data_IF_914334966137
#
_entry.id   IF_914334966137
#
_cell.length_a   1.000
_cell.length_b   1.000
_cell.length_c   1.000
_cell.angle_alpha   90.00
_cell.angle_beta   90.00
_cell.angle_gamma   90.00
#
_symmetry.space_group_name_H-M   'P 1'
#
loop_
_entity.id
_entity.type
_entity.pdbx_description
1 polymer ?
#
# COMPACT_ATOMS: atom_id res chain seq x y z
N UNK A 1 -10.44 18.45 17.58
CA UNK A 1 -9.75 18.07 16.03
C UNK A 1 -10.16 17.14 16.40
N UNK A 2 -10.68 16.51 14.83
CA UNK A 2 -11.07 15.33 14.69
C UNK A 2 -10.76 14.59 13.24
N UNK A 3 -9.65 13.49 13.10
CA UNK A 3 -9.41 12.80 11.91
C UNK A 3 -10.30 12.35 10.92
N UNK A 4 -10.06 12.91 9.59
CA UNK A 4 -10.64 12.51 8.90
C UNK A 4 -9.94 10.93 7.74
N UNK A 5 -10.63 10.10 7.55
CA UNK A 5 -10.39 8.84 6.92
C UNK A 5 -10.89 8.47 5.94
N UNK A 6 -10.19 8.20 4.76
CA UNK A 6 -10.39 8.30 3.62
C UNK A 6 -10.12 6.63 2.93
N UNK A 7 -10.94 6.03 2.76
CA UNK A 7 -11.13 4.86 1.91
C UNK A 7 -10.89 4.41 0.65
N UNK A 8 -10.77 3.96 -0.18
CA UNK A 8 -10.81 3.70 -1.76
C UNK A 8 -10.42 2.18 -1.75
N UNK A 9 -11.50 1.56 -3.22
CA UNK A 9 -11.26 0.45 -3.43
C UNK A 9 -11.30 -0.09 -4.90
N UNK A 10 -10.85 -0.40 -5.66
CA UNK A 10 -10.85 -0.57 -7.13
C UNK A 10 -10.28 -2.13 -7.48
N UNK A 11 -10.75 -2.42 -8.70
CA UNK A 11 -10.48 -4.12 -8.97
C UNK A 11 -9.63 -4.22 -9.74
N UNK A 12 -8.81 -3.11 -10.19
CA UNK A 12 -7.79 -2.76 -11.46
C UNK A 12 -7.27 -1.38 -12.00
N UNK A 13 -6.42 -1.46 -12.60
CA UNK A 13 -6.11 -0.49 -13.60
C UNK A 13 -5.37 -0.82 -14.87
N UNK A 14 -6.09 0.03 -15.91
CA UNK A 14 -6.23 -0.13 -17.45
C UNK A 14 -5.28 1.45 -17.75
N UNK A 15 -4.77 0.91 -18.76
CA UNK A 15 -3.54 2.46 -19.30
C UNK A 15 -4.51 3.25 -19.65
N UNK A 16 -4.29 4.77 -20.04
CA UNK A 16 -5.13 6.31 -19.82
C UNK A 16 -5.09 5.78 -21.76
N UNK A 17 -6.13 5.95 -22.28
CA UNK A 17 -6.10 6.18 -23.82
C UNK A 17 -5.25 7.30 -24.05
N UNK A 18 -4.13 7.23 -24.97
CA UNK A 18 -3.43 8.85 -25.44
C UNK A 18 -2.52 8.67 -24.49
N UNK A 19 -1.96 7.73 -23.67
CA UNK A 19 -0.79 8.21 -22.77
C UNK A 19 0.03 6.45 -22.20
N UNK A 20 1.19 6.89 -22.54
CA UNK A 20 2.36 5.92 -22.00
C UNK A 20 2.57 5.43 -20.69
N UNK A 21 2.44 6.31 -20.33
CA UNK A 21 2.57 5.96 -18.38
C UNK A 21 1.65 6.48 -17.71
N UNK A 22 0.31 6.65 -17.84
CA UNK A 22 -0.64 7.06 -17.01
C UNK A 22 -1.14 5.30 -16.97
N UNK A 23 -2.03 5.49 -15.72
CA UNK A 23 -3.07 4.60 -15.38
C UNK A 23 -4.75 4.90 -14.88
N UNK A 24 -5.52 4.14 -15.27
CA UNK A 24 -7.09 4.79 -14.61
C UNK A 24 -7.20 3.60 -13.87
N UNK A 25 -7.71 3.66 -12.50
CA UNK A 25 -8.48 2.58 -11.56
C UNK A 25 -10.12 1.91 -12.48
N UNK A 26 -10.52 1.59 -12.28
CA UNK A 26 -11.65 -0.04 -12.93
C UNK A 26 -12.77 0.55 -11.42
N UNK A 27 -13.44 0.50 -11.74
CA UNK A 27 -15.27 0.50 -10.59
C UNK A 27 -14.37 1.16 -8.96
N UNK A 28 -14.32 1.93 -9.00
CA UNK A 28 -13.52 2.88 -7.76
C UNK A 28 -14.94 2.87 -6.81
N UNK A 29 -14.52 2.27 -5.67
CA UNK A 29 -15.75 3.05 -4.62
C UNK A 29 -14.47 3.63 -3.54
N UNK A 30 -14.99 4.84 -2.92
CA UNK A 30 -15.07 5.67 -1.66
C UNK A 30 -15.34 5.94 -0.83
N UNK A 31 -14.90 5.22 0.41
CA UNK A 31 -15.73 5.90 1.66
C UNK A 31 -14.91 6.89 2.39
N UNK A 32 -15.50 7.72 3.38
CA UNK A 32 -14.93 8.50 4.84
C UNK A 32 -15.80 8.01 5.76
N UNK A 33 -14.78 8.73 6.84
CA UNK A 33 -15.57 8.78 8.02
C UNK A 33 -14.12 9.38 9.31
N UNK A 34 -15.30 10.26 10.01
CA UNK A 34 -14.86 10.80 11.24
C UNK A 34 -14.68 9.29 12.24
N UNK A 35 -15.20 8.34 12.29
CA UNK A 35 -15.26 7.37 13.37
C UNK A 35 -13.67 6.72 13.78
N UNK A 36 -14.07 6.16 14.59
CA UNK A 36 -12.44 5.16 14.63
C UNK A 36 -12.15 4.05 13.87
N UNK A 37 -11.21 3.65 13.67
CA UNK A 37 -10.54 2.75 12.91
C UNK A 37 -11.66 1.23 12.47
N UNK A 38 -11.69 1.05 13.15
CA UNK A 38 -12.61 -0.30 13.59
C UNK A 38 -14.17 -0.05 12.93
N UNK A 39 -14.96 1.39 12.73
CA UNK A 39 -16.04 1.77 12.36
C UNK A 39 -15.71 2.24 10.98
N UNK A 40 -14.80 2.73 10.56
CA UNK A 40 -14.25 3.15 9.78
C UNK A 40 -13.96 1.38 8.55
N UNK A 41 -13.53 0.84 9.29
CA UNK A 41 -13.47 -0.54 8.42
C UNK A 41 -14.75 -1.36 7.88
N UNK A 42 -15.60 -1.39 8.71
CA UNK A 42 -16.94 -1.76 9.33
C UNK A 42 -17.57 -1.28 8.01
N UNK A 43 -17.89 0.40 8.03
CA UNK A 43 -18.34 0.89 6.95
C UNK A 43 -16.93 0.64 5.19
N UNK A 44 -15.88 0.35 5.06
CA UNK A 44 -15.68 -0.11 3.73
C UNK A 44 -15.71 -1.69 3.35
N UNK A 45 -16.14 -2.01 4.40
CA UNK A 45 -16.15 -3.67 4.08
C UNK A 45 -18.15 -3.48 3.76
N UNK A 46 -18.84 -2.92 4.62
CA UNK A 46 -20.27 -3.08 3.99
C UNK A 46 -20.48 -2.11 2.52
N UNK A 47 -19.27 -1.04 2.49
CA UNK A 47 -19.96 -0.47 1.31
C UNK A 47 -18.95 -1.53 0.22
N UNK A 48 -17.99 -2.33 0.17
CA UNK A 48 -17.78 -3.40 -0.80
C UNK A 48 -18.81 -4.73 -0.70
N UNK A 49 -19.54 -4.60 -0.19
CA UNK A 49 -20.15 -5.90 0.40
C UNK A 49 -21.95 -5.34 -0.65
N UNK A 50 -22.09 -3.58 -0.50
CA UNK A 50 -23.49 -3.49 -1.45
C UNK A 50 -23.00 -3.40 -2.69
N UNK A 51 -22.28 -4.01 -3.50
CA UNK A 51 -21.25 -4.09 -4.93
C UNK A 51 -21.15 -5.20 -5.58
N UNK A 52 -20.75 -5.73 -4.61
CA UNK A 52 -19.87 -7.30 -4.78
C UNK A 52 -20.21 -8.29 -4.19
N UNK A 53 -20.24 -9.34 -5.11
CA UNK A 53 -20.43 -10.91 -3.69
C UNK A 53 -18.59 -10.95 -3.16
N UNK A 54 -18.89 -10.55 -1.78
CA UNK A 54 -17.62 -10.85 -1.50
C UNK A 54 -16.89 -12.31 -1.36
N UNK A 55 -17.66 -13.31 -1.20
CA UNK A 55 -17.71 -14.87 -1.26
C UNK A 55 -16.97 -14.84 -2.69
N UNK A 56 -17.10 -14.57 -3.53
CA UNK A 56 -16.63 -14.63 -5.29
C UNK A 56 -15.67 -14.01 -5.60
N UNK A 57 -14.69 -12.95 -4.50
CA UNK A 57 -13.88 -12.32 -4.44
C UNK A 57 -12.43 -12.96 -4.37
N UNK A 58 -11.86 -13.54 -5.06
CA UNK A 58 -10.81 -14.64 -5.41
C UNK A 58 -9.11 -13.90 -4.75
N UNK A 59 -9.52 -12.70 -5.11
CA UNK A 59 -8.07 -11.86 -4.46
C UNK A 59 -7.97 -10.30 -4.38
N UNK A 60 -7.98 -9.97 -3.03
CA UNK A 60 -7.94 -8.80 -2.08
C UNK A 60 -6.78 -8.49 -2.06
N UNK A 61 -6.10 -7.31 -2.41
CA UNK A 61 -5.05 -6.64 -2.05
C UNK A 61 -4.99 -5.16 -1.29
N UNK A 62 -4.75 -5.66 0.02
CA UNK A 62 -4.62 -4.60 0.99
C UNK A 62 -3.33 -3.29 1.07
N UNK A 63 -3.67 -2.85 0.62
CA UNK A 63 -2.59 -1.25 0.66
C UNK A 63 -2.54 -0.54 1.81
N UNK A 64 -1.32 -0.44 2.66
CA UNK A 64 -1.10 0.23 3.77
C UNK A 64 -0.16 0.63 4.14
N UNK A 65 0.17 1.44 5.06
CA UNK A 65 1.37 1.79 6.23
C UNK A 65 1.60 0.54 6.68
N UNK A 66 1.12 -0.64 7.18
CA UNK A 66 1.40 -1.47 8.27
C UNK A 66 0.90 -1.11 9.64
N UNK A 67 -0.22 -0.06 9.77
CA UNK A 67 -0.86 -0.30 11.06
C UNK A 67 -1.49 -1.58 11.42
N UNK A 68 -1.78 -2.47 12.62
CA UNK A 68 -2.21 -3.55 12.85
C UNK A 68 -3.30 -3.91 12.84
N UNK A 69 -4.70 -2.82 12.68
CA UNK A 69 -5.79 -2.75 12.01
C UNK A 69 -5.94 -3.39 10.93
N UNK A 70 -4.93 -2.86 9.63
CA UNK A 70 -4.91 -3.59 8.74
C UNK A 70 -4.73 -4.65 8.15
N UNK A 71 -3.77 -5.01 9.08
CA UNK A 71 -3.40 -6.57 9.00
C UNK A 71 -4.05 -7.78 9.61
N UNK A 72 -5.37 -7.48 10.41
CA UNK A 72 -5.88 -8.41 11.21
C UNK A 72 -7.04 -8.86 10.51
N UNK A 73 -7.09 -8.38 8.62
CA UNK A 73 -7.62 -9.64 7.90
C UNK A 73 -6.74 -10.17 7.13
N UNK A 74 -5.37 -10.64 7.46
CA UNK A 74 -4.36 -11.57 6.72
C UNK A 74 -4.78 -12.58 6.88
N UNK A 75 -5.55 -13.07 7.66
CA UNK A 75 -5.53 -14.77 8.16
C UNK A 75 -6.67 -15.04 6.75
N UNK A 76 -7.50 -14.56 5.99
CA UNK A 76 -8.29 -14.61 5.09
C UNK A 76 -7.90 -14.86 3.43
N UNK A 77 -8.13 -16.44 3.24
CA UNK A 77 -7.40 -16.62 1.66
C UNK A 77 -7.79 -16.33 1.08
N UNK A 78 -6.99 -15.38 -0.07
CA UNK A 78 -6.72 -14.68 -1.25
C UNK A 78 -6.66 -13.47 -0.59
N UNK A 79 -6.39 -12.90 0.86
CA UNK A 79 -5.94 -11.70 1.00
C UNK A 79 -4.56 -11.44 0.90
N UNK A 80 -4.56 -10.20 0.43
CA UNK A 80 -2.59 -10.30 0.27
C UNK A 80 -2.29 -8.56 0.85
N UNK A 81 -0.97 -8.90 1.81
CA UNK A 81 -1.14 -7.26 1.93
C UNK A 81 0.14 -6.32 1.55
N UNK A 82 -0.24 -5.42 1.35
CA UNK A 82 1.14 -4.72 0.74
C UNK A 82 1.56 -3.47 1.26
N UNK A 83 2.71 -3.53 1.38
CA UNK A 83 3.20 -2.04 2.19
C UNK A 83 3.21 -1.25 1.47
N UNK A 84 2.40 0.36 1.39
CA UNK A 84 2.68 0.83 0.71
C UNK A 84 4.23 1.71 0.26
N UNK A 85 4.10 1.63 -1.19
CA UNK A 85 5.52 2.10 -1.13
C UNK A 85 5.93 3.83 -0.69
N UNK A 86 4.88 4.93 -0.84
CA UNK A 86 5.08 5.67 -0.59
C UNK A 86 5.42 5.98 1.21
N UNK A 87 5.03 4.93 1.74
CA UNK A 87 5.24 5.13 3.66
C UNK A 87 6.65 3.88 3.66
N UNK A 88 7.06 3.34 2.71
CA UNK A 88 8.65 2.72 2.43
C UNK A 88 9.54 3.63 2.03
N UNK A 89 9.33 4.30 1.07
CA UNK A 89 10.40 5.11 1.11
C UNK A 89 10.45 6.23 1.57
N UNK A 90 9.28 6.78 2.18
CA UNK A 90 9.28 7.93 3.61
C UNK A 90 9.88 7.30 4.35
N UNK A 91 9.86 6.14 5.24
CA UNK A 91 11.07 5.45 6.05
C UNK A 91 12.27 5.29 5.30
N UNK A 92 12.82 5.18 4.43
CA UNK A 92 13.99 4.87 3.67
C UNK A 92 14.70 6.15 3.83
N UNK A 93 14.05 7.30 3.21
CA UNK A 93 14.67 8.74 3.57
C UNK A 93 15.32 9.21 4.67
N UNK A 94 14.31 8.42 6.05
CA UNK A 94 14.42 9.04 7.06
C UNK A 94 15.79 8.53 7.87
N UNK A 95 15.55 7.31 7.48
CA UNK A 95 16.91 6.64 8.13
C UNK A 95 18.32 6.68 7.16
N UNK A 96 18.42 7.13 6.24
CA UNK A 96 19.75 7.45 5.26
C UNK A 96 19.76 8.67 5.14
N UNK A 97 21.55 9.14 5.49
CA UNK A 97 21.23 10.90 5.85
C UNK A 97 21.76 10.84 4.43
N UNK A 98 22.37 10.20 3.40
CA UNK A 98 22.69 10.03 2.08
C UNK A 98 22.03 9.97 0.72
N UNK A 99 20.87 11.67 0.35
CA UNK A 99 19.57 11.02 -0.63
C UNK A 99 20.07 10.00 -1.65
N UNK A 100 21.47 10.72 -2.47
CA UNK A 100 21.73 9.90 -3.68
C UNK A 100 21.32 8.09 -3.54
N UNK A 101 22.07 7.54 -1.87
CA UNK A 101 21.89 6.11 -1.57
C UNK A 101 20.44 5.78 -1.07
N UNK A 102 19.51 6.59 -0.03
CA UNK A 102 18.04 6.66 -0.12
C UNK A 102 17.43 6.26 -1.57
N UNK A 103 17.69 7.12 -2.54
CA UNK A 103 17.12 7.18 -4.00
C UNK A 103 17.26 5.91 -4.62
N UNK A 104 18.90 5.56 -4.56
CA UNK A 104 19.04 4.11 -5.22
C UNK A 104 18.64 3.01 -4.33
N UNK A 105 18.34 2.67 -3.12
CA UNK A 105 17.60 2.25 -2.20
C UNK A 105 16.17 1.95 -2.92
N UNK A 106 15.29 2.86 -2.90
CA UNK A 106 14.08 3.12 -3.49
C UNK A 106 14.03 2.36 -4.45
N UNK A 107 14.78 2.85 -5.51
CA UNK A 107 14.94 2.39 -7.09
C UNK A 107 14.88 1.11 -7.20
N UNK A 108 15.60 0.38 -6.41
CA UNK A 108 15.92 -1.48 -6.31
C UNK A 108 14.57 -2.25 -5.78
N UNK A 109 14.27 -1.62 -4.59
CA UNK A 109 13.01 -1.89 -3.89
C UNK A 109 11.56 -1.91 -5.13
N UNK A 110 12.08 -0.71 -5.82
CA UNK A 110 10.41 -0.53 -6.95
C UNK A 110 10.65 -1.93 -7.77
N UNK A 111 11.63 -2.19 -7.95
CA UNK A 111 11.90 -3.03 -9.12
C UNK A 111 11.83 -4.32 -8.89
N UNK A 112 11.44 -4.90 -7.38
CA UNK A 112 11.88 -6.09 -6.75
C UNK A 112 12.99 -6.55 -6.20
N UNK A 113 13.50 -6.05 -6.69
CA UNK A 113 15.21 -6.50 -6.63
C UNK A 113 15.52 -7.07 -4.70
N UNK A 114 14.60 -7.57 -4.23
CA UNK A 114 14.34 -7.82 -3.05
C UNK A 114 16.14 -8.35 -2.21
N UNK A 115 17.06 -9.34 -2.63
CA UNK A 115 18.41 -9.69 -2.72
C UNK A 115 19.70 -8.73 -2.53
N UNK A 116 19.47 -7.67 -3.65
CA UNK A 116 20.01 -6.53 -3.73
C UNK A 116 19.91 -5.48 -3.01
N UNK A 117 18.68 -5.62 -2.72
CA UNK A 117 17.84 -4.58 -1.48
C UNK A 117 18.48 -5.04 -0.39
N UNK A 118 18.91 -6.32 0.57
CA UNK A 118 19.07 -6.55 1.54
C UNK A 118 20.85 -6.49 1.61
N UNK A 119 21.79 -7.07 0.29
CA UNK A 119 22.96 -6.42 -0.02
C UNK A 119 23.37 -5.00 0.76
N UNK A 120 22.73 -4.58 -0.15
CA UNK A 120 22.58 -2.78 -0.16
C UNK A 120 22.69 -2.41 1.25
N UNK A 121 21.48 -2.51 1.72
CA UNK A 121 21.33 -2.42 3.14
C UNK A 121 22.14 -2.22 4.12
N UNK A 122 22.58 -3.74 3.77
CA UNK A 122 23.79 -4.31 4.47
C UNK A 122 25.10 -3.60 4.43
N UNK A 123 25.58 -2.80 3.04
CA UNK A 123 27.00 -2.03 3.16
C UNK A 123 26.79 -0.82 3.70
N UNK A 124 25.41 -0.29 3.57
CA UNK A 124 25.31 1.31 4.29
C UNK A 124 24.90 1.06 6.06
N UNK A 125 24.30 -0.15 6.46
CA UNK A 125 25.09 -0.50 7.76
C UNK A 125 26.52 0.15 8.15
N UNK A 126 27.24 -0.70 7.63
CA UNK A 126 28.57 -0.58 7.73
C UNK A 126 29.31 0.70 7.65
N UNK A 127 28.97 1.19 6.71
CA UNK A 127 29.27 2.71 6.02
C UNK A 127 28.61 3.95 7.67
N UNK A 128 28.02 3.65 8.14
CA UNK A 128 26.55 4.81 8.74
C UNK A 128 27.25 3.96 10.49
N UNK A 129 27.55 2.76 10.49
CA UNK A 129 28.05 2.46 12.28
C UNK A 129 29.96 3.13 12.31
#
# INVERSE_FOLDING_TARGET
KKELKLGISYEGWKKRNGSKEAYVVENKLVWASFESSKKFKELGDASIAEVYNVDEIETRILNGDGALWIRQSLEEEGVHFQLDPFHRSQAIIRAIPDKKEAHKLIKILNVGKVEESFEYITNLMIKYT
#
